data_IF_636345084199
#
_entry.id   IF_636345084199
#
_cell.length_a   1.000
_cell.length_b   1.000
_cell.length_c   1.000
_cell.angle_alpha   90.00
_cell.angle_beta   90.00
_cell.angle_gamma   90.00
#
_symmetry.space_group_name_H-M   'P 1'
#
loop_
_entity.id
_entity.type
_entity.pdbx_description
1 polymer ?
#
# COMPACT_ATOMS: atom_id res chain seq x y z
N UNK A 1 -23.97 -1.99 -8.18
CA UNK A 1 -23.01 -0.46 -9.01
C UNK A 1 -22.30 -0.83 -9.56
N UNK A 2 -22.15 -0.37 -10.91
CA UNK A 2 -20.10 -0.62 -11.65
C UNK A 2 -19.71 0.20 -10.69
N UNK A 3 -18.76 0.02 -10.46
CA UNK A 3 -17.34 0.49 -10.57
C UNK A 3 -16.40 0.42 -11.23
N UNK A 4 -15.95 2.20 -11.91
CA UNK A 4 -15.36 2.18 -12.74
C UNK A 4 -13.71 1.32 -12.84
N UNK A 5 -13.05 0.92 -13.63
CA UNK A 5 -11.70 0.02 -13.78
C UNK A 5 -10.51 1.63 -13.40
N UNK A 6 -9.74 1.25 -12.30
CA UNK A 6 -8.73 2.21 -11.74
C UNK A 6 -9.67 2.92 -10.57
N UNK A 7 -10.35 2.72 -9.99
CA UNK A 7 -11.20 3.11 -8.97
C UNK A 7 -10.38 2.70 -7.68
N UNK A 8 -10.67 3.37 -6.48
CA UNK A 8 -9.81 2.58 -5.54
C UNK A 8 -11.55 1.92 -4.72
N UNK A 9 -11.46 0.98 -4.16
CA UNK A 9 -12.63 0.12 -3.87
C UNK A 9 -12.48 -0.96 -2.82
N UNK A 10 -13.63 -0.52 -1.85
CA UNK A 10 -13.85 -1.60 -0.33
C UNK A 10 -14.09 -2.57 -1.07
N UNK A 11 -13.98 -3.62 -0.55
CA UNK A 11 -14.49 -5.31 -0.47
C UNK A 11 -14.73 -6.17 0.31
N UNK A 12 -15.78 -6.93 0.79
CA UNK A 12 -15.92 -7.85 1.46
C UNK A 12 -16.37 -9.32 0.86
N UNK A 13 -15.81 -10.07 1.02
CA UNK A 13 -16.09 -11.53 0.51
C UNK A 13 -15.87 -12.89 0.73
N UNK A 14 -16.45 -13.93 0.63
CA UNK A 14 -16.13 -14.98 1.13
C UNK A 14 -15.00 -15.73 0.37
N UNK A 15 -13.92 -15.69 1.06
CA UNK A 15 -12.46 -16.27 0.98
C UNK A 15 -13.04 -17.95 0.96
N UNK A 16 -13.19 -18.59 -0.66
CA UNK A 16 -12.96 -19.96 -0.65
C UNK A 16 -11.51 -21.15 -1.31
N UNK A 17 -10.89 -19.98 -0.76
CA UNK A 17 -9.66 -20.68 -0.73
C UNK A 17 -8.71 -21.97 -0.17
N UNK A 18 -8.64 -22.88 -1.09
CA UNK A 18 -8.45 -24.38 -0.49
C UNK A 18 -8.28 -24.63 0.45
N UNK A 19 -8.50 -25.39 1.78
CA UNK A 19 -7.81 -25.87 2.88
C UNK A 19 -6.82 -27.00 2.55
N UNK A 20 -5.69 -25.76 2.54
CA UNK A 20 -3.79 -26.55 2.36
C UNK A 20 -4.16 -26.41 3.92
N UNK A 21 -3.29 -27.98 4.41
CA UNK A 21 -3.03 -28.23 5.94
C UNK A 21 -4.30 -27.81 6.92
N UNK A 22 -5.30 -27.73 6.55
CA UNK A 22 -6.47 -28.03 7.61
C UNK A 22 -6.73 -29.66 7.77
N UNK A 23 -6.59 -30.46 8.90
CA UNK A 23 -6.99 -31.73 9.23
C UNK A 23 -8.73 -31.62 9.14
N UNK A 24 -9.74 -30.44 9.56
CA UNK A 24 -11.01 -30.74 9.02
C UNK A 24 -11.42 -29.44 8.00
N UNK A 25 -11.92 -29.41 7.20
CA UNK A 25 -12.53 -28.03 6.17
C UNK A 25 -13.46 -27.53 7.47
N UNK A 26 -13.12 -26.60 7.69
CA UNK A 26 -14.58 -25.82 8.06
C UNK A 26 -15.82 -25.80 7.21
N UNK A 27 -17.05 -25.69 7.76
CA UNK A 27 -17.93 -26.01 6.71
C UNK A 27 -18.30 -24.42 6.04
N UNK A 28 -18.03 -23.53 6.43
CA UNK A 28 -18.09 -21.92 5.83
C UNK A 28 -17.04 -21.30 5.73
N UNK A 29 -17.18 -20.51 4.64
CA UNK A 29 -15.89 -19.49 4.29
C UNK A 29 -15.64 -18.76 5.19
N UNK A 30 -14.47 -18.36 4.92
CA UNK A 30 -14.13 -17.41 5.62
C UNK A 30 -14.25 -16.06 5.30
N UNK A 31 -14.76 -14.81 5.77
CA UNK A 31 -15.17 -13.66 5.41
C UNK A 31 -14.20 -12.66 5.60
N UNK A 32 -13.09 -11.90 4.64
CA UNK A 32 -12.20 -11.12 4.45
C UNK A 32 -12.47 -10.13 4.20
N UNK A 33 -11.85 -8.80 4.54
CA UNK A 33 -12.19 -7.74 3.58
C UNK A 33 -10.77 -6.95 3.06
N UNK A 34 -10.71 -6.49 1.83
CA UNK A 34 -9.48 -6.10 1.26
C UNK A 34 -9.92 -4.26 1.00
N UNK A 35 -8.91 -3.32 0.45
CA UNK A 35 -9.25 -2.21 0.00
C UNK A 35 -7.78 -2.38 -1.20
N UNK A 36 -8.66 -1.57 -2.35
CA UNK A 36 -7.29 -1.50 -3.65
C UNK A 36 -7.95 -1.39 -4.42
N UNK A 37 -6.99 -1.17 -5.66
CA UNK A 37 -7.57 -1.00 -6.68
C UNK A 37 -8.48 -1.36 -8.07
N UNK A 38 -9.24 -1.52 -8.32
CA UNK A 38 -10.15 -2.35 -9.42
C UNK A 38 -9.55 -2.74 -10.71
N UNK A 39 -8.54 -3.40 -11.29
CA UNK A 39 -8.05 -3.38 -12.34
C UNK A 39 -8.29 -3.90 -13.38
N UNK A 40 -9.43 -4.73 -13.38
CA UNK A 40 -9.62 -5.62 -14.61
C UNK A 40 -11.03 -6.06 -13.35
N UNK A 41 -11.74 -6.59 -14.47
CA UNK A 41 -13.10 -7.01 -14.33
C UNK A 41 -13.39 -7.36 -15.98
N UNK A 42 -14.55 -8.91 -15.23
CA UNK A 42 -15.50 -9.38 -16.52
C UNK A 42 -16.55 -9.94 -15.58
N UNK A 43 -17.21 -10.45 -16.15
CA UNK A 43 -19.04 -11.31 -15.35
C UNK A 43 -18.76 -11.76 -14.55
N UNK A 44 -17.27 -13.00 -14.39
CA UNK A 44 -16.89 -13.74 -12.95
C UNK A 44 -16.61 -13.22 -11.96
N UNK A 45 -15.63 -12.27 -12.54
CA UNK A 45 -14.43 -11.65 -11.69
C UNK A 45 -13.81 -11.10 -11.57
N UNK A 46 -13.03 -10.13 -10.36
CA UNK A 46 -12.73 -8.81 -10.42
C UNK A 46 -11.40 -8.94 -9.70
N UNK A 47 -10.28 -8.56 -10.66
CA UNK A 47 -9.22 -7.93 -9.83
C UNK A 47 -9.01 -6.47 -9.13
N UNK A 48 -8.20 -7.19 -7.92
CA UNK A 48 -7.94 -6.05 -6.94
C UNK A 48 -6.13 -5.74 -6.43
N UNK A 49 -6.02 -4.78 -6.76
CA UNK A 49 -4.09 -4.58 -6.72
C UNK A 49 -4.26 -3.97 -5.50
N UNK A 50 -3.46 -4.12 -4.31
CA UNK A 50 -3.12 -3.63 -3.20
C UNK A 50 -1.65 -2.44 -3.47
N UNK A 51 -1.39 -2.74 -4.39
CA UNK A 51 0.09 -2.59 -4.82
C UNK A 51 0.35 -2.30 -6.87
N UNK A 52 0.52 -0.94 -7.41
CA UNK A 52 0.33 -1.17 -8.51
C UNK A 52 1.64 -0.06 -8.68
N UNK A 53 2.44 -0.14 -9.96
CA UNK A 53 3.15 0.32 -10.47
C UNK A 53 2.68 1.55 -11.27
N UNK A 54 2.51 2.92 -11.30
CA UNK A 54 2.69 3.92 -12.11
C UNK A 54 3.02 3.89 -13.60
N UNK A 55 2.71 3.63 -14.39
CA UNK A 55 2.83 3.63 -15.35
C UNK A 55 3.92 4.54 -16.14
N UNK A 56 5.28 4.23 -16.29
CA UNK A 56 6.38 5.53 -17.19
C UNK A 56 6.79 4.77 -17.84
N UNK A 57 8.06 5.55 -19.25
CA UNK A 57 8.52 5.55 -20.15
C UNK A 57 9.65 4.07 -20.24
N UNK A 58 10.32 4.14 -18.63
CA UNK A 58 10.85 3.41 -18.23
C UNK A 58 9.99 1.99 -17.07
N UNK A 59 9.14 2.46 -16.95
CA UNK A 59 8.79 0.94 -16.03
C UNK A 59 7.24 0.68 -16.89
N UNK A 60 6.72 -0.46 -17.25
CA UNK A 60 5.71 -0.92 -18.24
C UNK A 60 4.59 -1.41 -17.09
N UNK A 61 3.79 -1.40 -16.98
CA UNK A 61 2.43 -1.30 -16.69
C UNK A 61 2.28 -2.92 -16.14
N UNK A 62 1.90 -3.25 -15.15
CA UNK A 62 1.56 -4.40 -14.37
C UNK A 62 1.92 -4.92 -13.60
N UNK A 63 3.31 -4.58 -13.18
CA UNK A 63 3.98 -4.97 -11.83
C UNK A 63 3.16 -4.49 -10.51
N UNK A 64 1.98 -5.32 -10.18
CA UNK A 64 1.63 -4.84 -8.45
C UNK A 64 1.16 -6.12 -8.17
N UNK A 65 0.85 -6.23 -6.75
CA UNK A 65 0.34 -7.30 -6.06
C UNK A 65 -0.79 -7.18 -5.57
N UNK A 66 -2.00 -8.18 -5.81
CA UNK A 66 -3.14 -8.23 -5.59
C UNK A 66 -4.00 -9.43 -5.16
N UNK A 67 -5.67 -9.58 -5.23
CA UNK A 67 -6.45 -10.61 -5.02
C UNK A 67 -7.02 -10.86 -6.32
N UNK A 68 -7.68 -11.75 -6.97
CA UNK A 68 -8.32 -12.26 -7.68
C UNK A 68 -9.98 -12.36 -6.57
N UNK A 69 -10.83 -11.74 -6.68
CA UNK A 69 -12.19 -12.29 -6.06
C UNK A 69 -12.92 -12.84 -7.05
N UNK A 70 -14.14 -13.99 -7.26
CA UNK A 70 -15.10 -14.23 -8.11
C UNK A 70 -16.63 -13.68 -7.53
N UNK A 71 -17.13 -12.85 -8.26
CA UNK A 71 -18.24 -11.77 -8.30
C UNK A 71 -18.74 -12.43 -6.73
N UNK A 72 -19.70 -13.56 -7.30
CA UNK A 72 -20.29 -14.95 -6.67
C UNK A 72 -20.26 -14.88 -5.05
N UNK A 73 -18.78 -14.56 -4.89
CA UNK A 73 -18.04 -14.21 -3.61
C UNK A 73 -18.72 -13.18 -2.52
N UNK A 74 -18.81 -11.91 -3.35
CA UNK A 74 -18.72 -10.23 -2.80
C UNK A 74 -19.39 -10.52 -1.85
N UNK A 75 -19.57 -10.21 -0.74
CA UNK A 75 -20.92 -9.79 0.42
C UNK A 75 -20.52 -8.35 0.19
N UNK A 76 -19.94 -7.61 -0.05
CA UNK A 76 -19.98 -6.09 -0.42
C UNK A 76 -18.79 -5.29 -0.53
N UNK A 77 -19.80 -4.47 -1.70
CA UNK A 77 -18.61 -3.77 -2.13
C UNK A 77 -18.89 -2.21 -2.24
N UNK A 78 -17.41 -1.64 -1.94
CA UNK A 78 -18.22 0.44 -1.88
C UNK A 78 -16.94 0.91 -2.78
N UNK A 79 -17.38 1.67 -3.37
CA UNK A 79 -16.20 3.01 -4.23
C UNK A 79 -15.82 3.69 -3.07
N UNK A 80 -14.41 4.39 -3.10
CA UNK A 80 -13.91 4.75 -2.58
C UNK A 80 -13.24 6.31 -2.73
N UNK A 81 -13.57 7.44 -2.28
CA UNK A 81 -13.25 8.39 -3.25
C UNK A 81 -11.55 8.79 -2.77
N UNK A 82 -10.92 8.90 -3.94
CA UNK A 82 -9.73 9.14 -3.64
C UNK A 82 -9.71 10.56 -3.42
N UNK A 83 -8.97 11.60 -2.47
CA UNK A 83 -8.94 13.09 -2.55
C UNK A 83 -8.18 13.14 -4.06
N UNK A 84 -7.98 14.22 -4.80
CA UNK A 84 -7.55 14.76 -5.45
C UNK A 84 -6.33 15.44 -4.39
N UNK A 85 -4.92 14.51 -4.70
CA UNK A 85 -3.80 15.15 -3.74
C UNK A 85 -3.27 16.26 -4.34
N UNK A 86 -3.25 17.01 -3.16
CA UNK A 86 -2.74 17.81 -2.44
C UNK A 86 -1.21 17.71 -3.06
N UNK A 87 -0.23 18.60 -3.57
CA UNK A 87 1.28 18.42 -3.68
C UNK A 87 2.04 17.74 -2.62
N UNK A 88 1.26 16.37 -2.69
CA UNK A 88 2.89 15.34 -1.60
C UNK A 88 4.17 15.25 -2.71
N UNK A 89 4.97 16.40 -2.85
CA UNK A 89 6.54 16.17 -3.22
C UNK A 89 7.28 15.77 -2.42
N UNK A 90 6.91 14.06 -1.86
CA UNK A 90 7.74 13.58 -1.03
C UNK A 90 8.91 13.62 -1.60
N UNK A 91 9.63 13.77 -3.27
CA UNK A 91 10.70 13.85 -4.00
C UNK A 91 10.39 15.49 -4.54
N UNK A 92 10.16 16.49 -3.76
CA UNK A 92 10.81 18.41 -4.02
C UNK A 92 12.21 18.10 -3.91
N UNK A 93 12.52 18.68 -4.63
CA UNK A 93 14.08 19.13 -4.55
C UNK A 93 13.79 20.22 -3.22
N UNK A 94 13.90 20.04 -2.03
CA UNK A 94 13.85 20.98 -0.97
C UNK A 94 15.00 22.01 -1.36
N UNK A 95 14.88 22.63 -1.55
CA UNK A 95 16.03 23.83 -1.44
C UNK A 95 16.45 23.64 0.06
N UNK A 96 18.44 22.83 -0.05
CA UNK A 96 18.75 22.50 1.51
C UNK A 96 18.75 23.29 2.10
N UNK A 97 17.37 23.79 3.48
CA UNK A 97 17.13 24.73 4.43
C UNK A 97 17.62 24.47 5.70
N UNK A 98 19.56 24.59 5.18
CA UNK A 98 20.63 24.66 6.82
C UNK A 98 20.26 23.46 7.75
N UNK A 99 20.11 22.59 7.41
CA UNK A 99 19.76 21.26 8.03
C UNK A 99 20.66 20.27 8.54
N UNK A 100 21.86 20.04 7.94
CA UNK A 100 22.85 19.39 8.32
C UNK A 100 23.90 19.27 9.70
N UNK A 101 23.32 19.04 10.60
CA UNK A 101 23.35 18.85 11.96
C UNK A 101 24.83 17.76 11.71
N UNK A 102 24.39 17.01 11.19
CA UNK A 102 24.60 15.70 11.45
C UNK A 102 26.34 16.13 10.83
N UNK A 103 26.47 16.44 9.86
CA UNK A 103 27.68 16.98 9.57
C UNK A 103 28.73 17.67 9.57
N UNK A 104 27.67 18.67 10.91
CA UNK A 104 28.81 19.48 11.50
C UNK A 104 29.42 18.53 13.07
N UNK A 105 30.57 18.34 12.96
CA UNK A 105 31.21 17.44 13.97
C UNK A 105 31.34 18.48 15.55
N UNK A 106 31.05 20.13 15.27
CA UNK A 106 31.58 21.24 16.13
C UNK A 106 30.14 21.31 16.91
N UNK A 107 28.59 20.77 16.19
CA UNK A 107 27.24 21.10 16.86
C UNK A 107 26.71 19.88 17.25
N UNK A 108 27.82 18.80 17.79
CA UNK A 108 26.94 17.14 18.43
C UNK A 108 26.80 17.49 19.85
N UNK A 109 25.40 17.40 20.37
CA UNK A 109 25.54 17.84 22.10
C UNK A 109 26.12 16.96 22.54
N UNK A 110 26.85 15.63 22.16
CA UNK A 110 27.68 15.00 22.57
C UNK A 110 29.48 15.36 21.77
N UNK A 111 30.12 16.13 22.61
CA UNK A 111 30.98 16.58 23.29
C UNK A 111 31.58 16.07 24.26
N UNK A 112 32.27 15.21 24.29
CA UNK A 112 32.97 14.59 25.80
C UNK A 112 33.88 15.58 26.45
N UNK A 113 33.44 16.07 27.69
CA UNK A 113 34.58 17.10 28.16
C UNK A 113 36.04 16.40 28.41
N UNK A 114 36.86 16.94 28.11
CA UNK A 114 38.50 16.89 27.99
C UNK A 114 38.43 16.98 29.63
N UNK A 115 38.81 15.96 30.13
CA UNK A 115 39.41 16.04 31.41
C UNK A 115 40.46 16.97 31.26
N UNK A 116 40.55 17.43 32.28
CA UNK A 116 41.68 18.91 32.86
C UNK A 116 42.46 17.74 33.64
N UNK A 117 43.59 17.48 33.80
CA UNK A 117 44.74 17.03 34.49
C UNK A 117 45.20 17.92 34.82
N UNK A 118 45.51 18.27 35.34
CA UNK A 118 46.28 19.79 36.24
C UNK A 118 46.92 18.50 36.46
N UNK A 119 48.20 19.32 36.52
CA UNK A 119 49.61 19.33 37.82
C UNK A 119 50.93 20.08 36.55
#
# INVERSE_FOLDING_TARGET
>A
MATDTGSLVYVRYKDHVLFKNIQQPMAEAVERETIGWLTKQNEEIMLIEHDRTIPNAQIPSGQGSGVIILKSCVLEMRGLPLPKILDWNLNSQSTIGKGEFALQPKKRKTQQRKRKDGK
#
